data_IF_380551915382
#
_entry.id   IF_380551915382
#
_cell.length_a   1.000
_cell.length_b   1.000
_cell.length_c   1.000
_cell.angle_alpha   90.00
_cell.angle_beta   90.00
_cell.angle_gamma   90.00
#
_symmetry.space_group_name_H-M   'P 1'
#
loop_
_entity.id
_entity.type
_entity.pdbx_description
1 polymer ?
#
# COMPACT_ATOMS: atom_id res chain seq x y z
N UNK A 1 64.05 -51.18 4.83
CA UNK A 1 63.49 -52.51 6.02
C UNK A 1 62.19 -52.67 5.44
N UNK A 2 62.02 -54.12 5.47
CA UNK A 2 60.97 -54.79 5.26
C UNK A 2 60.04 -55.01 5.75
N UNK A 3 58.50 -54.50 6.03
CA UNK A 3 57.36 -55.64 6.16
C UNK A 3 55.89 -54.62 6.32
N UNK A 4 54.96 -55.01 5.06
CA UNK A 4 54.51 -55.82 4.96
C UNK A 4 53.14 -55.42 5.82
N UNK A 5 51.72 -55.46 4.91
CA UNK A 5 50.50 -56.92 5.01
C UNK A 5 49.34 -55.45 5.14
N UNK A 6 48.59 -55.49 3.96
CA UNK A 6 46.95 -55.98 4.13
C UNK A 6 45.79 -55.94 4.87
N UNK A 7 45.11 -55.22 4.62
CA UNK A 7 43.23 -55.78 4.19
C UNK A 7 42.48 -54.87 4.54
N UNK A 8 41.54 -55.32 3.74
CA UNK A 8 40.40 -54.78 2.91
C UNK A 8 39.24 -54.32 3.87
N UNK A 9 38.77 -52.93 3.45
CA UNK A 9 37.08 -52.14 3.81
C UNK A 9 36.53 -52.98 4.77
N UNK A 10 35.91 -51.70 5.57
CA UNK A 10 34.19 -51.90 5.99
C UNK A 10 33.79 -50.41 5.94
N UNK A 11 32.84 -50.32 5.15
CA UNK A 11 32.22 -48.86 5.28
C UNK A 11 31.09 -49.42 7.06
N UNK A 12 31.44 -47.69 7.59
CA UNK A 12 30.56 -47.40 8.66
C UNK A 12 29.77 -46.08 8.46
N UNK A 13 28.40 -46.44 8.26
CA UNK A 13 27.73 -44.92 8.04
C UNK A 13 27.36 -45.15 9.71
N UNK A 14 27.22 -44.03 9.90
CA UNK A 14 26.86 -42.65 10.74
C UNK A 14 26.70 -41.84 11.11
N UNK A 15 25.58 -41.42 9.82
CA UNK A 15 25.24 -40.00 9.85
C UNK A 15 24.84 -39.38 11.67
N UNK A 16 25.32 -37.77 11.38
CA UNK A 16 24.65 -37.69 12.83
C UNK A 16 24.15 -36.24 12.34
N UNK A 17 22.95 -36.19 11.63
CA UNK A 17 22.32 -34.96 11.28
C UNK A 17 22.08 -33.85 12.94
N UNK A 18 22.87 -32.84 12.71
CA UNK A 18 22.82 -32.30 13.91
C UNK A 18 21.51 -30.96 13.14
N UNK A 19 20.24 -31.30 13.15
CA UNK A 19 19.62 -30.04 13.06
C UNK A 19 19.65 -28.78 14.15
N UNK A 20 19.99 -27.98 13.89
CA UNK A 20 20.25 -26.48 14.05
C UNK A 20 18.94 -25.78 13.60
N UNK A 21 17.94 -25.78 14.77
CA UNK A 21 16.58 -25.22 15.02
C UNK A 21 16.83 -23.52 14.92
N UNK A 22 17.64 -22.75 14.07
CA UNK A 22 17.49 -21.29 14.21
C UNK A 22 16.09 -20.79 14.18
N UNK A 23 15.89 -20.69 15.46
CA UNK A 23 14.64 -19.92 15.52
C UNK A 23 15.28 -18.17 15.34
N UNK A 24 14.48 -17.56 14.14
CA UNK A 24 14.50 -16.31 13.77
C UNK A 24 13.32 -15.59 14.46
N UNK A 25 13.23 -15.68 15.88
CA UNK A 25 12.87 -14.38 16.47
C UNK A 25 12.32 -13.21 14.98
N UNK A 26 11.30 -13.38 14.64
CA UNK A 26 10.82 -12.17 14.16
C UNK A 26 10.88 -11.10 15.16
N UNK A 27 11.85 -10.00 15.43
CA UNK A 27 11.86 -8.55 16.05
C UNK A 27 10.69 -7.76 15.57
N UNK A 28 9.28 -7.96 15.86
CA UNK A 28 8.56 -6.75 15.36
C UNK A 28 8.64 -5.72 16.12
N UNK A 29 9.34 -5.16 15.56
CA UNK A 29 10.14 -3.61 16.24
C UNK A 29 8.54 -2.70 16.23
N UNK A 30 8.01 -2.31 17.45
CA UNK A 30 6.85 -1.54 17.09
C UNK A 30 7.17 -0.56 16.30
N UNK A 31 6.37 -0.61 15.39
CA UNK A 31 6.16 0.22 14.23
C UNK A 31 5.51 1.40 15.24
N UNK A 32 6.57 2.73 15.82
CA UNK A 32 5.84 3.90 16.53
C UNK A 32 5.36 4.62 15.99
N UNK A 33 4.06 4.97 16.14
CA UNK A 33 2.75 5.52 15.55
C UNK A 33 3.44 6.86 14.81
N UNK A 34 4.09 6.69 13.68
CA UNK A 34 4.14 7.61 12.84
C UNK A 34 3.31 9.31 13.62
N UNK A 35 3.93 10.06 13.99
CA UNK A 35 2.84 11.22 13.82
C UNK A 35 2.38 11.61 12.47
N UNK A 36 1.01 12.19 12.27
CA UNK A 36 0.51 12.91 11.62
C UNK A 36 1.39 14.32 11.26
N UNK A 37 1.68 14.34 10.21
CA UNK A 37 2.57 15.21 9.82
C UNK A 37 1.90 16.53 8.88
N UNK A 38 0.62 16.73 9.89
CA UNK A 38 -0.08 18.23 8.86
C UNK A 38 -0.26 19.21 9.95
N UNK A 39 0.56 20.16 9.25
CA UNK A 39 0.71 21.47 10.53
C UNK A 39 -1.09 21.99 10.88
N UNK A 40 -1.73 21.52 9.89
CA UNK A 40 -3.43 21.99 10.64
C UNK A 40 -4.22 21.19 11.05
N UNK A 41 -3.76 20.17 11.19
CA UNK A 41 -4.42 18.28 12.01
C UNK A 41 -3.88 18.39 13.88
N UNK A 42 -4.34 18.93 14.97
CA UNK A 42 -3.81 18.96 16.43
C UNK A 42 -4.31 17.53 17.12
N UNK A 43 -3.39 16.93 17.86
CA UNK A 43 -3.66 15.83 18.22
C UNK A 43 -5.50 16.01 19.15
N UNK A 44 -5.77 17.44 19.11
CA UNK A 44 -6.80 17.63 20.46
C UNK A 44 -7.87 17.57 19.08
N UNK A 45 -7.98 17.67 17.79
CA UNK A 45 -9.05 17.93 16.86
C UNK A 45 -9.66 16.49 16.91
N UNK A 46 -10.89 16.83 16.76
CA UNK A 46 -12.13 15.51 16.60
C UNK A 46 -11.87 14.86 15.63
N UNK A 47 -11.08 15.51 14.37
CA UNK A 47 -10.82 14.24 13.02
C UNK A 47 -9.60 13.71 13.24
N UNK A 48 -8.80 13.84 14.37
CA UNK A 48 -7.26 13.45 14.13
C UNK A 48 -7.09 11.89 14.57
N UNK A 49 -7.88 11.62 14.88
CA UNK A 49 -7.60 10.20 15.16
C UNK A 49 -8.45 9.24 13.21
N UNK A 50 -9.31 9.68 13.27
CA UNK A 50 -9.66 9.43 12.01
C UNK A 50 -8.93 9.99 10.24
N UNK A 51 -8.43 11.35 10.60
CA UNK A 51 -7.41 11.18 9.60
C UNK A 51 -6.06 10.25 9.54
N UNK A 52 -5.59 10.23 11.25
CA UNK A 52 -4.35 9.26 10.92
C UNK A 52 -4.63 7.82 10.88
N UNK A 53 -5.64 7.07 11.03
CA UNK A 53 -5.94 5.95 10.91
C UNK A 53 -5.68 6.04 9.22
N UNK A 54 -6.50 6.67 8.50
CA UNK A 54 -6.57 6.69 7.01
C UNK A 54 -5.48 7.15 6.45
N UNK A 55 -4.21 7.78 7.00
CA UNK A 55 -3.30 8.19 6.55
C UNK A 55 -2.38 7.31 6.99
N UNK A 56 -2.05 6.09 8.15
CA UNK A 56 -1.74 4.98 8.15
C UNK A 56 -1.77 3.99 7.47
N UNK A 57 -2.91 3.89 6.78
CA UNK A 57 -3.05 2.71 5.70
C UNK A 57 -2.76 3.16 4.59
N UNK A 58 -2.50 4.62 4.17
CA UNK A 58 -2.45 5.20 2.89
C UNK A 58 -3.10 5.47 1.58
N UNK A 59 -4.47 5.61 2.40
CA UNK A 59 -5.46 6.15 1.75
C UNK A 59 -5.86 7.64 1.91
N UNK A 60 -5.51 7.99 2.54
CA UNK A 60 -5.48 9.82 2.58
C UNK A 60 -3.73 10.67 2.09
N UNK A 61 -3.90 11.41 1.80
CA UNK A 61 -2.33 11.47 1.80
C UNK A 61 -2.65 13.53 2.04
N UNK A 62 -1.74 14.55 2.99
CA UNK A 62 -1.98 15.78 2.78
C UNK A 62 -1.55 16.11 1.37
N UNK A 63 -1.14 17.71 1.18
CA UNK A 63 -1.00 18.34 0.47
C UNK A 63 0.55 18.56 0.33
N UNK A 64 1.07 19.17 -0.64
CA UNK A 64 2.33 19.80 -1.06
C UNK A 64 3.28 20.31 0.11
N UNK A 65 1.99 21.76 0.50
CA UNK A 65 2.49 22.24 1.24
C UNK A 65 2.45 21.89 3.22
N UNK A 66 1.79 20.70 3.14
CA UNK A 66 2.39 20.24 4.38
C UNK A 66 0.82 20.55 5.19
N UNK A 67 -0.40 20.45 4.20
CA UNK A 67 -1.48 20.88 5.30
C UNK A 67 -2.58 19.60 4.78
N UNK A 68 -3.73 18.64 5.58
CA UNK A 68 -4.62 18.46 5.04
C UNK A 68 -5.88 19.08 4.98
N UNK A 69 -6.25 20.52 5.32
CA UNK A 69 -7.27 20.96 4.84
C UNK A 69 -8.50 20.50 5.54
N UNK A 70 -8.80 19.61 6.41
CA UNK A 70 -10.16 19.20 7.28
C UNK A 70 -11.21 19.98 6.96
N UNK A 71 -11.05 21.07 7.04
CA UNK A 71 -12.91 22.31 6.78
C UNK A 71 -12.64 22.61 4.99
N UNK A 72 -12.27 22.01 4.34
CA UNK A 72 -12.16 22.14 2.73
C UNK A 72 -12.65 21.26 2.41
N UNK A 73 -13.91 21.53 1.69
CA UNK A 73 -14.84 20.33 0.81
C UNK A 73 -14.03 19.76 0.29
N UNK A 74 -14.42 18.34 0.17
CA UNK A 74 -13.78 17.53 -0.83
C UNK A 74 -14.20 16.96 -2.21
N UNK A 75 -13.55 17.34 -3.27
CA UNK A 75 -14.00 17.22 -4.35
C UNK A 75 -14.46 15.46 -4.95
N UNK A 76 -15.37 15.43 -6.32
CA UNK A 76 -15.69 13.79 -6.67
C UNK A 76 -14.21 13.11 -6.71
N UNK A 77 -13.07 13.69 -7.73
CA UNK A 77 -11.80 13.55 -7.86
C UNK A 77 -11.44 13.10 -6.77
N UNK A 78 -10.80 14.15 -5.42
CA UNK A 78 -10.24 13.43 -4.34
C UNK A 78 -11.11 12.40 -3.60
N UNK A 79 -12.66 12.20 -3.93
CA UNK A 79 -13.14 11.46 -3.19
C UNK A 79 -13.16 9.53 -4.12
N UNK A 80 -12.98 10.14 -5.39
CA UNK A 80 -12.19 9.05 -6.36
C UNK A 80 -11.07 8.20 -6.05
N UNK A 81 -10.23 8.88 -5.34
CA UNK A 81 -8.38 8.75 -4.87
C UNK A 81 -8.76 8.31 -4.11
N UNK A 82 -9.32 8.58 -2.54
CA UNK A 82 -9.93 7.92 -1.45
C UNK A 82 -10.27 6.43 -1.71
N UNK A 83 -11.44 6.24 -2.15
CA UNK A 83 -11.89 4.91 -2.62
C UNK A 83 -11.15 4.42 -3.43
N UNK A 84 -9.93 4.79 -4.51
CA UNK A 84 -9.18 3.87 -5.25
C UNK A 84 -8.25 3.00 -3.97
N UNK A 85 -7.82 4.05 -3.65
CA UNK A 85 -6.62 3.60 -2.57
C UNK A 85 -7.66 2.58 -1.30
N UNK A 86 -8.55 3.08 -0.99
CA UNK A 86 -9.05 1.95 0.38
C UNK A 86 -9.52 0.71 -0.31
N UNK A 87 -9.83 0.68 -1.50
CA UNK A 87 -10.16 -0.47 -2.06
C UNK A 87 -8.79 -0.77 -3.13
N UNK A 88 -7.48 -0.96 -2.91
CA UNK A 88 -6.67 -0.76 -3.55
C UNK A 88 -6.19 -1.49 -5.17
N UNK A 89 -7.25 -0.40 -5.83
CA UNK A 89 -7.11 -0.60 -7.10
C UNK A 89 -5.84 -0.27 -7.77
N UNK A 90 -6.24 -0.83 -9.20
CA UNK A 90 -5.20 -0.63 -10.06
C UNK A 90 -5.61 0.73 -10.88
N UNK A 91 -4.59 2.01 -10.67
CA UNK A 91 -4.67 3.16 -11.16
C UNK A 91 -4.03 3.65 -12.41
N UNK A 92 -2.79 2.36 -12.51
CA UNK A 92 -1.71 2.99 -13.91
C UNK A 92 -2.57 2.20 -14.97
N UNK A 93 -3.00 0.76 -15.12
CA UNK A 93 -3.26 0.37 -16.32
C UNK A 93 -4.76 0.07 -16.21
N UNK A 94 -5.40 1.55 -16.73
CA UNK A 94 -7.11 1.30 -16.73
C UNK A 94 -7.00 1.38 -17.91
N UNK A 95 -8.88 1.41 -18.37
CA UNK A 95 -9.55 1.43 -19.53
C UNK A 95 -10.52 3.05 -19.45
N UNK A 96 -10.09 3.86 -20.72
CA UNK A 96 -10.70 5.28 -21.05
C UNK A 96 -12.15 5.20 -20.45
N UNK A 97 -12.30 5.88 -19.41
CA UNK A 97 -13.73 5.46 -19.28
C UNK A 97 -14.74 6.37 -19.87
N UNK A 98 -14.03 7.13 -20.71
CA UNK A 98 -14.80 7.99 -21.87
C UNK A 98 -15.44 9.26 -21.19
N UNK A 99 -15.03 9.69 -20.11
CA UNK A 99 -15.21 11.19 -19.86
C UNK A 99 -14.21 12.40 -20.51
N UNK A 100 -15.66 13.27 -20.99
CA UNK A 100 -14.79 13.84 -21.80
C UNK A 100 -14.01 15.39 -20.90
N UNK A 101 -14.18 15.52 -19.47
CA UNK A 101 -13.68 16.29 -19.01
C UNK A 101 -12.11 15.36 -18.35
N UNK A 102 -12.01 14.14 -17.93
CA UNK A 102 -10.82 13.78 -17.43
C UNK A 102 -9.98 13.41 -18.60
N UNK A 103 -9.08 14.07 -19.29
CA UNK A 103 -7.72 13.22 -19.99
C UNK A 103 -7.05 12.64 -19.47
N UNK A 104 -6.58 11.72 -20.21
CA UNK A 104 -5.38 10.92 -19.27
C UNK A 104 -4.58 11.67 -18.91
N UNK A 105 -4.12 12.59 -18.71
CA UNK A 105 -3.37 14.02 -18.18
C UNK A 105 -3.75 14.43 -16.90
N UNK A 106 -5.27 14.12 -16.66
CA UNK A 106 -5.79 14.58 -15.26
C UNK A 106 -5.34 13.96 -14.16
N UNK A 107 -4.93 14.49 -12.63
CA UNK A 107 -4.47 14.13 -11.94
C UNK A 107 -5.24 12.79 -11.09
N UNK A 108 -6.39 12.91 -11.59
CA UNK A 108 -7.57 11.39 -11.11
C UNK A 108 -8.06 10.92 -11.77
N UNK A 109 -7.33 11.03 -13.16
CA UNK A 109 -7.48 10.52 -14.14
C UNK A 109 -7.60 8.51 -13.78
N UNK A 110 -6.74 8.06 -13.07
CA UNK A 110 -6.81 6.64 -12.90
C UNK A 110 -7.67 6.38 -12.16
N UNK A 111 -7.90 6.80 -10.99
CA UNK A 111 -8.20 6.49 -9.60
C UNK A 111 -10.41 6.53 -10.09
N UNK A 112 -10.55 7.48 -11.25
CA UNK A 112 -11.99 7.51 -11.61
C UNK A 112 -12.33 6.43 -12.84
N UNK A 113 -11.08 6.20 -13.60
CA UNK A 113 -11.26 4.73 -15.00
C UNK A 113 -11.30 3.74 -13.78
N UNK A 114 -10.73 3.51 -13.13
CA UNK A 114 -10.29 2.42 -12.50
C UNK A 114 -12.11 1.82 -11.53
N UNK A 115 -12.20 2.99 -10.95
CA UNK A 115 -13.72 2.93 -10.33
C UNK A 115 -14.63 2.91 -11.01
N UNK A 116 -14.98 3.43 -12.44
CA UNK A 116 -15.96 3.24 -13.29
C UNK A 116 -16.10 2.12 -14.01
N UNK A 117 -15.11 1.50 -14.25
CA UNK A 117 -14.21 -0.02 -14.62
C UNK A 117 -15.28 -0.88 -13.42
N UNK A 118 -15.28 -0.52 -12.24
CA UNK A 118 -15.57 -1.14 -11.15
C UNK A 118 -17.59 -1.17 -11.28
N UNK A 119 -17.75 -0.33 -11.70
CA UNK A 119 -19.51 1.00 -11.72
C UNK A 119 -19.39 1.17 -10.16
N UNK A 120 -18.76 1.35 -9.73
CA UNK A 120 -19.25 2.12 -8.14
C UNK A 120 -18.89 3.62 -8.46
N UNK A 121 -18.69 3.89 -9.49
CA UNK A 121 -19.07 5.41 -9.61
C UNK A 121 -19.40 5.87 -11.21
N UNK A 122 -20.80 6.35 -11.45
CA UNK A 122 -20.62 6.95 -13.03
C UNK A 122 -20.80 8.53 -13.38
N UNK A 123 -20.32 9.01 -14.39
CA UNK A 123 -20.96 9.90 -14.62
C UNK A 123 -22.00 10.98 -14.80
N UNK A 124 -22.08 12.02 -15.58
CA UNK A 124 -23.72 12.54 -16.00
C UNK A 124 -24.04 12.40 -17.57
N UNK A 125 -24.97 12.47 -17.85
CA UNK A 125 -25.36 12.38 -19.13
C UNK A 125 -24.68 12.85 -20.39
N UNK A 126 -24.06 13.75 -20.15
CA UNK A 126 -23.00 14.71 -20.79
C UNK A 126 -22.12 13.85 -21.13
N UNK A 127 -21.60 13.25 -20.65
CA UNK A 127 -20.18 12.73 -20.44
C UNK A 127 -19.37 12.59 -20.04
N UNK A 128 -19.49 13.44 -19.08
CA UNK A 128 -18.62 14.76 -17.93
C UNK A 128 -18.49 13.49 -16.22
N UNK A 129 -17.75 13.73 -15.47
CA UNK A 129 -17.67 13.41 -14.27
C UNK A 129 -17.02 14.51 -13.35
N UNK A 130 -17.03 15.29 -13.68
CA UNK A 130 -16.79 16.41 -12.90
C UNK A 130 -16.20 16.45 -11.14
N UNK A 131 -14.65 15.88 -11.74
CA UNK A 131 -13.78 16.04 -10.51
C UNK A 131 -13.78 17.17 -9.78
#
# INVERSE_FOLDING_TARGET
MVKKSSKKRKYFNSTVATAVVASTVLGVTPVGAADLNYSDVKATDYFYDSIKSLADRGIVKGFPDGLYKPYESVTRGQAAVMLANLLQLDTENVKNPGFTDVPTTHPYYGAIAALSAKGIINGYEDKTYRP
#
